data_IF_069261539161
#
_entry.id   IF_069261539161
#
_cell.length_a   1.000
_cell.length_b   1.000
_cell.length_c   1.000
_cell.angle_alpha   90.00
_cell.angle_beta   90.00
_cell.angle_gamma   90.00
#
_symmetry.space_group_name_H-M   'P 1'
#
loop_
_entity.id
_entity.type
_entity.pdbx_description
1 polymer ?
#
# COMPACT_ATOMS: atom_id res chain seq x y z
N UNK A 1 -24.78 -39.32 -0.35
CA UNK A 1 -23.47 -38.89 -0.11
C UNK A 1 -21.98 -38.52 -1.07
N UNK A 2 -22.33 -37.62 -1.71
CA UNK A 2 -21.45 -36.88 -2.98
C UNK A 2 -21.31 -35.04 -3.01
N UNK A 3 -21.90 -34.71 -2.25
CA UNK A 3 -22.55 -33.08 -2.23
C UNK A 3 -21.52 -32.90 -0.97
N UNK A 4 -20.88 -32.96 -0.24
CA UNK A 4 -20.23 -32.84 0.42
C UNK A 4 -18.69 -32.73 0.41
N UNK A 5 -18.23 -32.85 -0.48
CA UNK A 5 -16.81 -33.31 -1.32
C UNK A 5 -16.53 -31.87 -1.78
N UNK A 6 -17.32 -31.75 -2.65
CA UNK A 6 -17.32 -30.09 -3.59
C UNK A 6 -17.31 -28.98 -2.78
N UNK A 7 -17.61 -28.80 -1.28
CA UNK A 7 -17.23 -27.45 -0.36
C UNK A 7 -16.06 -27.30 0.02
N UNK A 8 -15.45 -28.75 0.54
CA UNK A 8 -14.17 -28.82 0.85
C UNK A 8 -12.95 -28.40 0.18
N UNK A 9 -13.19 -28.89 -1.06
CA UNK A 9 -11.94 -28.38 -2.28
C UNK A 9 -11.73 -26.90 -2.74
N UNK A 10 -13.36 -26.52 -2.39
CA UNK A 10 -13.01 -25.05 -2.75
C UNK A 10 -11.76 -23.99 -1.63
N UNK A 11 -12.14 -24.67 -0.02
CA UNK A 11 -11.44 -23.53 0.80
C UNK A 11 -9.87 -23.86 0.54
N UNK A 12 -9.29 -24.43 -0.47
CA UNK A 12 -8.38 -24.91 -0.90
C UNK A 12 -7.21 -23.99 -1.43
N UNK A 13 -8.17 -22.95 -2.47
CA UNK A 13 -8.36 -22.70 -3.65
C UNK A 13 -8.13 -21.27 -3.27
N UNK A 14 -8.55 -20.77 -1.77
CA UNK A 14 -8.04 -19.16 -1.80
C UNK A 14 -6.81 -18.82 -1.20
N UNK A 15 -5.90 -18.41 -2.28
CA UNK A 15 -4.61 -17.85 -2.18
C UNK A 15 -4.62 -17.13 -0.73
N UNK A 16 -3.72 -17.31 0.34
CA UNK A 16 -3.82 -15.72 1.41
C UNK A 16 -3.76 -14.63 0.65
N UNK A 17 -4.20 -14.00 1.22
CA UNK A 17 -4.44 -12.15 0.74
C UNK A 17 -3.08 -11.58 1.05
N UNK A 18 -2.72 -11.21 -0.29
CA UNK A 18 -1.30 -10.62 -0.15
C UNK A 18 -1.41 -9.55 0.67
N UNK A 19 -0.42 -9.18 1.42
CA UNK A 19 -0.24 -8.33 2.16
C UNK A 19 0.11 -6.67 1.41
N UNK A 20 -0.89 -6.09 1.27
CA UNK A 20 -1.07 -4.74 0.80
C UNK A 20 0.70 -3.61 1.37
N UNK A 21 0.91 -3.25 0.66
CA UNK A 21 1.64 -2.15 0.56
C UNK A 21 1.11 -0.93 0.99
N UNK A 22 1.46 -0.71 1.97
CA UNK A 22 1.24 1.09 2.69
C UNK A 22 2.03 1.94 2.18
N UNK A 23 1.52 3.23 1.14
CA UNK A 23 2.32 4.26 1.82
C UNK A 23 1.90 5.50 2.23
N UNK A 24 2.78 5.96 3.12
CA UNK A 24 3.13 6.95 4.39
C UNK A 24 3.38 8.37 3.81
N UNK A 25 2.91 8.98 3.84
CA UNK A 25 3.52 10.65 3.39
C UNK A 25 4.18 11.46 4.81
N UNK A 26 5.56 11.43 5.02
CA UNK A 26 6.04 12.15 5.90
C UNK A 26 6.01 13.93 5.56
N UNK A 27 5.29 14.29 6.33
CA UNK A 27 5.44 16.06 5.48
C UNK A 27 6.33 16.76 6.11
N UNK A 28 7.01 16.45 7.17
CA UNK A 28 8.04 17.61 7.65
C UNK A 28 10.06 16.45 7.36
N UNK A 29 9.10 15.44 7.10
CA UNK A 29 10.65 14.41 6.70
C UNK A 29 10.90 14.83 5.23
N UNK A 30 9.88 15.11 4.20
CA UNK A 30 9.81 15.37 2.90
C UNK A 30 9.90 14.15 2.04
N UNK A 31 9.13 12.91 2.79
CA UNK A 31 9.05 11.74 2.08
C UNK A 31 8.06 10.78 2.22
N UNK A 32 7.93 9.83 1.63
CA UNK A 32 7.08 8.62 1.59
C UNK A 32 7.80 7.64 2.11
N UNK A 33 7.03 6.97 3.34
CA UNK A 33 7.33 5.56 3.71
C UNK A 33 6.92 4.50 2.60
N UNK A 34 7.20 3.33 2.17
CA UNK A 34 6.78 2.02 1.54
C UNK A 34 6.87 1.29 3.16
N UNK A 35 5.62 1.02 3.48
CA UNK A 35 5.51 -0.11 4.46
C UNK A 35 5.28 -1.16 4.03
N UNK A 36 5.62 -2.22 4.54
CA UNK A 36 4.97 -4.15 4.37
C UNK A 36 3.70 -3.98 5.71
N UNK A 37 2.28 -4.13 4.88
CA UNK A 37 0.70 -3.74 5.77
C UNK A 37 1.05 -5.15 6.60
N UNK A 38 1.86 -6.53 6.32
CA UNK A 38 1.32 -7.61 6.78
C UNK A 38 1.76 -7.20 8.37
N UNK A 39 3.46 -6.92 8.46
CA UNK A 39 4.06 -6.62 10.02
C UNK A 39 4.01 -4.99 10.11
N UNK A 40 3.63 -4.63 9.62
CA UNK A 40 4.00 -2.88 9.70
C UNK A 40 5.32 -2.44 9.48
N UNK A 41 5.95 -3.34 8.67
CA UNK A 41 7.64 -3.01 8.76
C UNK A 41 8.22 -1.55 7.44
N UNK A 42 8.26 -0.86 7.94
CA UNK A 42 9.46 -0.17 7.01
C UNK A 42 9.84 -0.81 5.64
N UNK A 43 10.33 -0.71 4.52
CA UNK A 43 10.41 -1.33 3.46
C UNK A 43 11.50 -0.46 2.61
N UNK A 44 10.93 0.92 2.86
CA UNK A 44 11.95 1.91 2.16
C UNK A 44 11.29 3.48 2.33
N UNK A 45 11.92 4.44 2.70
CA UNK A 45 12.03 6.31 2.28
C UNK A 45 12.09 6.44 1.40
N UNK A 46 11.38 7.03 0.42
CA UNK A 46 11.60 7.80 -0.44
C UNK A 46 11.64 9.03 -0.96
N UNK A 47 12.36 10.16 -1.27
CA UNK A 47 12.56 11.42 -1.29
C UNK A 47 11.53 12.09 -2.04
N UNK A 48 11.00 12.77 -1.87
CA UNK A 48 10.04 13.27 -2.72
C UNK A 48 10.26 15.15 -2.32
N UNK A 49 9.34 16.03 -3.05
CA UNK A 49 8.91 17.48 -2.78
C UNK A 49 8.60 17.62 -1.39
N UNK A 50 8.59 18.89 -1.06
CA UNK A 50 7.94 19.47 0.11
C UNK A 50 6.52 19.10 0.34
N UNK A 51 6.93 18.54 1.83
CA UNK A 51 5.11 18.48 2.34
C UNK A 51 4.01 17.88 1.65
N UNK A 52 4.48 16.54 1.29
CA UNK A 52 3.68 15.47 0.88
C UNK A 52 2.37 15.37 1.96
N UNK A 53 1.34 15.41 0.97
CA UNK A 53 0.17 15.27 1.40
C UNK A 53 -1.21 14.57 1.30
N UNK A 54 -1.73 15.19 -0.20
CA UNK A 54 -2.71 14.24 -0.90
C UNK A 54 -1.87 13.18 -1.73
N UNK A 55 -2.14 11.89 -1.42
CA UNK A 55 -1.69 10.88 -2.20
C UNK A 55 -2.85 10.21 -3.25
N UNK A 56 -2.93 9.57 -4.73
CA UNK A 56 -3.75 8.57 -5.15
C UNK A 56 -2.54 7.75 -5.70
N UNK A 57 -3.43 6.58 -5.99
CA UNK A 57 -2.96 5.43 -6.38
C UNK A 57 -3.49 5.57 -8.24
N UNK A 58 -3.08 5.07 -9.46
CA UNK A 58 -3.08 4.88 -10.59
C UNK A 58 -4.63 3.54 -10.67
N UNK A 59 -5.12 3.32 -11.04
CA UNK A 59 -5.84 2.24 -11.06
C UNK A 59 -5.36 0.96 -11.37
N UNK A 60 -3.73 0.75 -12.02
CA UNK A 60 -3.23 -0.08 -12.04
C UNK A 60 -2.21 -0.14 -11.12
N UNK A 61 -2.74 0.28 -10.31
CA UNK A 61 -1.29 0.45 -8.78
C UNK A 61 0.14 0.74 -8.94
N UNK A 62 0.43 1.26 -10.36
CA UNK A 62 1.89 1.24 -10.84
C UNK A 62 2.30 2.63 -10.45
N UNK A 63 1.49 3.62 -10.51
CA UNK A 63 1.80 4.82 -9.89
C UNK A 63 1.44 5.58 -8.91
N UNK A 64 2.18 6.41 -8.15
CA UNK A 64 1.74 7.36 -7.05
C UNK A 64 1.54 8.26 -7.11
N UNK A 65 0.92 9.06 -7.41
CA UNK A 65 0.73 10.53 -7.73
C UNK A 65 0.71 11.05 -6.40
N UNK A 66 1.83 12.21 -6.08
CA UNK A 66 1.94 12.63 -4.80
C UNK A 66 1.61 14.58 -4.67
N UNK A 67 0.72 14.76 -4.03
CA UNK A 67 0.70 16.71 -4.18
C UNK A 67 2.03 17.23 -3.08
N UNK A 68 2.83 17.87 -3.45
CA UNK A 68 3.94 18.60 -2.94
C UNK A 68 3.46 19.96 -2.62
N UNK A 69 2.99 20.14 -1.69
CA UNK A 69 3.20 21.98 -0.84
C UNK A 69 4.43 22.64 -0.99
N UNK A 70 4.12 23.88 -0.61
CA UNK A 70 4.86 24.82 -0.19
C UNK A 70 5.12 25.23 1.03
N UNK A 71 6.20 25.95 1.38
CA UNK A 71 5.92 25.68 3.32
C UNK A 71 5.33 27.23 2.90
N UNK A 72 5.34 28.00 1.91
CA UNK A 72 4.86 29.28 2.04
C UNK A 72 5.31 30.10 3.56
N UNK A 73 6.63 30.42 3.57
CA UNK A 73 6.74 31.28 4.80
C UNK A 73 7.25 32.55 3.83
#
# INVERSE_FOLDING_TARGET
MQILIALGLVLILVPPAAAETIYVSNEQDNTVAVVYGATMTLQAAIDVGRRPRGMALSVDKKTLFVAEGDDNR
#
